data_IF_615420404544
#
_entry.id   IF_615420404544
#
_cell.length_a   1.000
_cell.length_b   1.000
_cell.length_c   1.000
_cell.angle_alpha   90.00
_cell.angle_beta   90.00
_cell.angle_gamma   90.00
#
_symmetry.space_group_name_H-M   'P 1'
#
loop_
_entity.id
_entity.type
_entity.pdbx_description
1 polymer ?
#
# COMPACT_ATOMS: atom_id res chain seq x y z
N UNK A 1 19.99 44.43 -34.16
CA UNK A 1 20.41 44.17 -32.94
C UNK A 1 19.62 43.56 -31.87
N UNK A 2 19.24 42.51 -32.11
CA UNK A 2 18.32 42.17 -30.81
C UNK A 2 19.31 41.57 -29.57
N UNK A 3 19.06 42.67 -28.80
CA UNK A 3 18.94 42.82 -27.44
C UNK A 3 18.11 41.40 -26.87
N UNK A 4 18.80 40.04 -26.56
CA UNK A 4 18.52 39.38 -25.66
C UNK A 4 18.82 39.36 -24.45
N UNK A 5 17.69 40.34 -23.98
CA UNK A 5 17.21 40.64 -22.29
C UNK A 5 17.47 39.64 -21.44
N UNK A 6 18.53 39.07 -20.47
CA UNK A 6 19.28 37.81 -20.02
C UNK A 6 18.57 38.53 -18.95
N UNK A 7 17.13 38.64 -18.58
CA UNK A 7 17.14 38.69 -17.10
C UNK A 7 17.67 37.82 -16.12
N UNK A 8 18.79 37.82 -15.74
CA UNK A 8 19.70 37.62 -14.61
C UNK A 8 18.14 37.94 -13.96
N UNK A 9 18.11 36.71 -13.22
CA UNK A 9 17.15 36.87 -11.72
C UNK A 9 18.05 37.24 -10.60
N UNK A 10 17.70 38.53 -10.21
CA UNK A 10 18.97 38.94 -9.42
C UNK A 10 18.93 38.11 -7.71
N UNK A 11 19.14 37.23 -7.66
CA UNK A 11 19.17 36.20 -6.04
C UNK A 11 19.49 36.94 -5.47
N UNK A 12 20.53 37.89 -5.48
CA UNK A 12 20.82 38.54 -4.37
C UNK A 12 19.78 39.73 -4.08
N UNK A 13 19.04 40.36 -4.99
CA UNK A 13 18.26 41.13 -4.84
C UNK A 13 17.14 40.52 -4.30
N UNK A 14 16.65 39.61 -4.33
CA UNK A 14 15.53 39.29 -4.09
C UNK A 14 15.68 38.30 -2.45
N UNK A 15 17.17 37.83 -1.93
CA UNK A 15 17.56 37.40 -1.04
C UNK A 15 17.60 38.87 0.09
N UNK A 16 17.87 40.23 -0.03
CA UNK A 16 17.51 41.51 0.25
C UNK A 16 16.56 41.57 0.48
N UNK A 17 15.57 41.30 -0.24
CA UNK A 17 13.83 41.80 -0.01
C UNK A 17 13.41 40.91 0.90
N UNK A 18 13.48 39.29 0.41
CA UNK A 18 12.76 38.14 1.56
C UNK A 18 13.35 38.56 2.83
N UNK A 19 15.07 39.04 3.35
CA UNK A 19 15.15 39.47 4.59
C UNK A 19 14.45 40.41 5.24
N UNK A 20 13.99 41.37 4.63
CA UNK A 20 13.03 42.61 5.15
C UNK A 20 12.07 41.98 5.33
N UNK A 21 11.64 41.54 4.29
CA UNK A 21 10.43 40.83 4.66
C UNK A 21 10.04 39.83 5.85
N UNK A 22 11.18 39.37 6.29
CA UNK A 22 10.94 38.04 7.52
C UNK A 22 10.20 38.14 8.97
N UNK A 23 9.42 39.29 8.99
CA UNK A 23 8.15 38.93 9.77
C UNK A 23 7.35 38.85 9.48
N UNK A 24 6.42 39.34 7.81
CA UNK A 24 6.18 38.58 6.97
C UNK A 24 5.92 36.68 6.87
N UNK A 25 7.17 36.36 6.39
CA UNK A 25 7.29 35.07 6.17
C UNK A 25 7.78 34.18 7.68
N UNK A 26 7.83 34.68 8.56
CA UNK A 26 7.64 33.62 10.02
C UNK A 26 6.19 34.26 10.42
N UNK A 27 5.59 35.32 10.21
CA UNK A 27 3.58 35.09 10.57
C UNK A 27 3.13 33.94 9.71
N UNK A 28 3.29 34.31 8.32
CA UNK A 28 2.85 32.98 7.07
C UNK A 28 3.21 31.56 7.51
N UNK A 29 4.57 31.39 8.17
CA UNK A 29 4.73 29.72 8.28
C UNK A 29 3.98 29.51 10.26
N UNK A 30 3.60 30.47 10.71
CA UNK A 30 3.14 30.33 12.25
C UNK A 30 1.62 29.73 11.56
N UNK A 31 1.09 30.39 10.70
CA UNK A 31 -0.36 30.14 10.48
C UNK A 31 -0.35 28.49 9.66
N UNK A 32 0.83 28.47 8.90
CA UNK A 32 0.92 26.81 8.38
C UNK A 32 1.39 25.77 9.02
N UNK A 33 1.88 26.15 9.78
CA UNK A 33 2.30 25.01 11.46
C UNK A 33 1.20 24.65 12.12
N UNK A 34 0.38 26.18 12.75
CA UNK A 34 -0.89 25.51 13.02
C UNK A 34 -1.88 24.77 12.45
N UNK A 35 -1.82 25.29 11.43
CA UNK A 35 -2.61 24.00 10.34
C UNK A 35 -2.31 22.49 10.22
N UNK A 36 -0.78 22.44 10.23
CA UNK A 36 -0.36 21.46 10.38
C UNK A 36 -0.88 20.40 11.44
N UNK A 37 -0.60 21.23 12.74
CA UNK A 37 -0.42 20.43 13.93
C UNK A 37 -2.30 20.35 14.34
N UNK A 38 -3.38 20.81 13.54
CA UNK A 38 -4.56 20.92 13.54
C UNK A 38 -4.88 19.76 12.82
N UNK A 39 -4.16 19.54 11.65
CA UNK A 39 -4.39 18.01 10.54
C UNK A 39 -4.44 16.92 11.53
N UNK A 40 -3.18 17.22 12.44
CA UNK A 40 -2.40 16.13 13.18
C UNK A 40 -2.87 15.52 13.97
N UNK A 41 -3.86 16.72 15.25
CA UNK A 41 -4.82 16.38 16.09
C UNK A 41 -6.32 15.90 15.52
N UNK A 42 -6.45 16.21 14.35
CA UNK A 42 -8.04 15.85 13.42
C UNK A 42 -7.34 13.88 13.57
N UNK A 43 -6.32 14.37 12.58
CA UNK A 43 -5.96 12.19 11.99
C UNK A 43 -5.19 11.57 13.03
N UNK A 44 -5.26 12.44 14.33
CA UNK A 44 -4.17 11.75 15.92
C UNK A 44 -4.58 9.72 15.56
N UNK A 45 -6.03 9.49 15.60
CA UNK A 45 -7.03 8.18 16.03
C UNK A 45 -6.22 7.56 14.68
N UNK A 46 -6.18 8.21 13.21
CA UNK A 46 -5.98 7.11 12.39
C UNK A 46 -4.65 6.06 12.00
N UNK A 47 -5.21 4.90 12.12
CA UNK A 47 -3.65 3.90 11.60
C UNK A 47 -3.69 3.67 11.07
N UNK A 48 -2.93 2.71 10.21
CA UNK A 48 -2.59 1.66 9.21
C UNK A 48 -2.29 0.55 9.54
N UNK A 49 -3.13 -0.81 9.54
CA UNK A 49 -3.06 -1.59 9.90
C UNK A 49 -2.38 -2.67 8.61
N UNK A 50 -1.60 -3.88 8.77
CA UNK A 50 -0.96 -4.39 8.15
C UNK A 50 -0.52 -6.22 8.73
N UNK A 51 -1.65 -6.55 7.81
CA UNK A 51 -1.78 -8.16 8.25
C UNK A 51 -0.81 -8.74 7.12
N UNK A 52 0.47 -10.22 7.38
CA UNK A 52 1.07 -10.86 6.63
C UNK A 52 0.48 -11.95 6.64
N UNK A 53 0.32 -12.33 5.02
CA UNK A 53 -0.59 -13.80 4.82
C UNK A 53 0.72 -14.68 4.80
N UNK A 54 1.14 -15.48 5.11
CA UNK A 54 1.90 -16.77 5.20
C UNK A 54 1.06 -17.87 3.84
N UNK A 55 1.41 -18.55 2.80
CA UNK A 55 0.71 -19.63 2.58
C UNK A 55 1.77 -20.73 3.16
N UNK A 56 1.74 -21.67 3.79
CA UNK A 56 2.65 -22.53 4.22
C UNK A 56 3.33 -23.76 2.69
N UNK A 57 4.33 -23.86 2.84
CA UNK A 57 5.17 -24.47 1.70
C UNK A 57 4.64 -25.84 1.87
N UNK A 58 4.21 -26.62 2.64
CA UNK A 58 3.45 -27.65 2.38
C UNK A 58 1.79 -27.86 2.18
N UNK A 59 1.67 -26.46 1.95
CA UNK A 59 -0.32 -26.67 1.85
C UNK A 59 0.18 -27.15 -0.11
N UNK A 60 -1.46 -27.82 -0.37
CA UNK A 60 -1.06 -28.10 -1.49
C UNK A 60 -1.77 -26.86 -2.45
N UNK A 61 0.12 -26.91 -3.03
CA UNK A 61 0.24 -25.26 -3.84
C UNK A 61 -1.00 -25.50 -4.92
N UNK A 62 -2.00 -24.72 -5.60
CA UNK A 62 -2.56 -24.20 -6.50
C UNK A 62 -1.95 -24.46 -7.57
N UNK A 63 -2.35 -25.41 -8.08
CA UNK A 63 -1.96 -26.52 -9.74
C UNK A 63 -0.41 -25.67 -10.74
N UNK A 64 -0.83 -24.19 -10.60
CA UNK A 64 0.20 -23.15 -11.36
C UNK A 64 1.28 -23.87 -11.60
N UNK A 65 1.98 -25.04 -12.42
CA UNK A 65 2.94 -24.69 -12.93
C UNK A 65 2.91 -23.29 -13.68
N UNK A 66 3.89 -22.50 -13.04
CA UNK A 66 4.03 -20.98 -13.88
C UNK A 66 5.26 -20.70 -14.72
N UNK A 67 5.15 -21.42 -16.04
CA UNK A 67 6.30 -21.55 -16.81
C UNK A 67 7.17 -20.14 -16.61
N UNK A 68 8.65 -20.76 -16.29
CA UNK A 68 9.65 -20.56 -15.89
C UNK A 68 9.69 -19.37 -14.85
N UNK A 69 10.86 -19.87 -13.92
CA UNK A 69 11.89 -19.20 -12.79
C UNK A 69 11.48 -18.49 -11.92
N UNK A 70 10.05 -18.59 -11.62
CA UNK A 70 9.11 -17.89 -10.35
C UNK A 70 8.03 -18.20 -10.21
N UNK A 71 8.02 -19.86 -9.59
CA UNK A 71 6.51 -20.33 -9.35
C UNK A 71 6.20 -19.57 -8.26
N UNK A 72 6.81 -19.29 -7.04
CA UNK A 72 6.22 -18.30 -5.82
C UNK A 72 5.48 -16.82 -6.47
N UNK A 73 6.11 -16.22 -7.40
CA UNK A 73 5.35 -14.83 -7.58
C UNK A 73 4.11 -15.17 -8.41
N UNK A 74 3.68 -16.32 -8.84
CA UNK A 74 2.51 -16.30 -9.40
C UNK A 74 1.79 -17.15 -8.93
N UNK A 75 1.93 -17.96 -7.79
CA UNK A 75 1.18 -18.58 -6.71
C UNK A 75 0.73 -16.91 -5.48
N UNK A 76 1.37 -16.10 -5.59
CA UNK A 76 1.12 -14.87 -4.87
C UNK A 76 -0.29 -14.32 -5.71
N UNK A 77 0.45 -14.34 -6.58
CA UNK A 77 -0.53 -13.39 -7.53
C UNK A 77 -2.10 -14.36 -7.64
N UNK A 78 -1.93 -15.66 -7.87
CA UNK A 78 -3.20 -15.99 -7.69
C UNK A 78 -3.93 -16.16 -6.62
N UNK A 79 -2.93 -15.97 -5.40
CA UNK A 79 -3.62 -16.11 -4.25
C UNK A 79 -4.26 -14.79 -3.70
N UNK A 80 -3.63 -13.50 -4.64
CA UNK A 80 -4.54 -12.31 -4.10
C UNK A 80 -5.46 -11.62 -5.28
N UNK A 81 -5.44 -12.24 -5.95
CA UNK A 81 -6.61 -12.51 -7.33
C UNK A 81 -8.04 -12.88 -6.43
N UNK A 82 -7.97 -14.10 -5.41
CA UNK A 82 -8.91 -15.05 -4.75
C UNK A 82 -9.10 -14.01 -3.45
N UNK A 83 -8.10 -13.19 -3.02
CA UNK A 83 -8.40 -12.57 -1.61
C UNK A 83 -9.16 -10.85 -2.28
N UNK A 84 -8.36 -10.82 -3.36
CA UNK A 84 -9.42 -9.63 -3.87
C UNK A 84 -10.63 -9.95 -4.30
N UNK A 85 -11.24 -11.06 -4.75
CA UNK A 85 -12.51 -11.12 -4.79
C UNK A 85 -13.44 -11.77 -3.36
N UNK A 86 -12.88 -11.89 -2.28
CA UNK A 86 -13.35 -12.02 -1.17
C UNK A 86 -13.37 -11.39 -0.27
N UNK A 87 -12.61 -9.95 -0.92
CA UNK A 87 -12.90 -8.48 -0.51
C UNK A 87 -11.89 -7.19 -0.81
N UNK A 88 -12.72 -6.36 -0.30
CA UNK A 88 -12.08 -5.07 -0.93
C UNK A 88 -11.90 -4.22 0.34
N UNK A 89 -12.10 -4.76 1.78
CA UNK A 89 -11.94 -3.79 2.57
C UNK A 89 -10.17 -3.76 3.00
N UNK A 90 -9.60 -5.07 2.53
CA UNK A 90 -7.82 -4.93 2.28
C UNK A 90 -7.35 -4.19 1.28
N UNK A 91 -6.07 -3.20 0.96
CA UNK A 91 -5.62 -3.31 0.31
C UNK A 91 -4.06 -4.23 -0.44
N UNK A 92 -4.37 -5.16 -0.65
CA UNK A 92 -3.41 -6.64 -1.21
C UNK A 92 -2.06 -5.92 -1.86
N UNK A 93 -0.77 -6.05 -1.21
CA UNK A 93 0.09 -6.72 -2.47
C UNK A 93 1.39 -7.54 -1.68
N UNK A 94 1.53 -8.41 -2.87
CA UNK A 94 2.28 -9.46 -2.89
C UNK A 94 3.86 -8.63 -2.13
N UNK A 95 4.63 -9.58 -1.71
CA UNK A 95 5.74 -9.34 -1.08
C UNK A 95 6.86 -10.76 -1.68
N UNK A 96 6.97 -10.53 -2.82
CA UNK A 96 7.64 -12.06 -3.02
C UNK A 96 9.33 -12.16 -2.63
N UNK A 97 9.65 -11.21 -1.84
CA UNK A 97 11.15 -11.75 -1.38
C UNK A 97 10.85 -12.16 -0.14
N UNK A 98 9.76 -12.05 0.86
CA UNK A 98 9.34 -12.47 1.87
C UNK A 98 8.39 -13.82 1.91
N UNK A 99 7.99 -14.16 0.73
CA UNK A 99 7.02 -15.12 0.67
C UNK A 99 5.60 -15.04 0.94
N UNK A 100 5.34 -13.44 1.22
CA UNK A 100 3.97 -13.08 1.73
C UNK A 100 2.84 -12.11 0.96
N UNK A 101 2.05 -11.98 1.50
CA UNK A 101 0.73 -11.28 1.07
C UNK A 101 0.65 -9.84 1.96
N UNK A 102 1.04 -8.97 1.68
CA UNK A 102 0.50 -7.78 2.72
C UNK A 102 -0.93 -7.18 2.45
N UNK A 103 -2.21 -7.60 3.66
CA UNK A 103 -3.02 -6.88 3.61
C UNK A 103 -3.04 -6.01 4.56
N UNK A 104 -3.03 -4.64 3.69
CA UNK A 104 -3.32 -3.23 4.37
C UNK A 104 -4.71 -2.65 4.26
N UNK A 105 -4.58 -2.13 5.49
CA UNK A 105 -5.97 -1.21 5.59
C UNK A 105 -5.81 0.29 6.46
N UNK A 106 -6.63 1.09 6.15
CA UNK A 106 -5.98 2.29 7.18
C UNK A 106 -7.66 3.10 7.30
N UNK A 107 -7.56 3.67 8.35
CA UNK A 107 -8.87 3.99 9.28
C UNK A 107 -8.41 4.59 10.52
N UNK A 108 -9.87 4.84 11.10
CA UNK A 108 -10.02 4.94 12.63
C UNK A 108 -9.75 4.10 13.71
N UNK A 109 -8.67 4.32 14.69
CA UNK A 109 -8.52 3.39 15.90
C UNK A 109 -9.75 2.27 16.47
N UNK A 110 -10.76 3.57 15.93
CA UNK A 110 -12.36 3.08 16.63
C UNK A 110 -13.04 1.70 16.19
N UNK A 111 -12.45 1.74 14.71
CA UNK A 111 -12.95 0.53 13.63
C UNK A 111 -11.48 -0.67 13.46
N UNK A 112 -11.16 -0.70 14.54
CA UNK A 112 -9.90 -2.07 14.41
C UNK A 112 -10.43 -2.65 14.49
N UNK A 113 -11.34 -3.41 15.51
CA UNK A 113 -12.25 -4.67 15.79
C UNK A 113 -12.97 -4.95 14.51
N UNK A 114 -13.67 -4.10 13.69
CA UNK A 114 -13.90 -4.24 12.34
C UNK A 114 -12.87 -5.47 11.35
N UNK A 115 -11.85 -4.36 11.22
CA UNK A 115 -10.71 -5.05 10.60
C UNK A 115 -10.41 -6.50 10.82
N UNK A 116 -10.15 -6.71 12.41
CA UNK A 116 -9.98 -8.20 12.82
C UNK A 116 -11.31 -8.85 12.67
N UNK A 117 -12.51 -8.96 12.45
CA UNK A 117 -13.73 -9.72 12.37
C UNK A 117 -13.41 -9.53 10.55
N UNK A 118 -12.84 -9.13 10.17
CA UNK A 118 -12.96 -8.84 8.38
C UNK A 118 -11.29 -9.98 8.04
N UNK A 119 -10.67 -9.87 8.85
CA UNK A 119 -9.42 -10.28 8.29
C UNK A 119 -9.59 -11.76 8.66
N UNK A 120 -10.24 -12.02 10.15
CA UNK A 120 -10.85 -13.80 10.18
C UNK A 120 -12.00 -14.40 9.39
N UNK A 121 -12.79 -13.66 8.89
CA UNK A 121 -13.53 -13.87 7.11
C UNK A 121 -12.96 -14.01 6.14
N UNK A 122 -11.69 -13.24 6.12
CA UNK A 122 -11.02 -13.22 4.62
C UNK A 122 -10.20 -14.77 4.78
N UNK A 123 -9.52 -14.99 5.91
CA UNK A 123 -8.98 -16.71 6.83
C UNK A 123 -9.58 -17.55 6.38
N UNK A 124 -10.91 -17.28 7.04
CA UNK A 124 -11.90 -18.93 7.26
C UNK A 124 -12.01 -19.07 5.54
N UNK A 125 -12.32 -17.80 4.79
CA UNK A 125 -12.88 -17.32 3.47
C UNK A 125 -11.77 -18.20 2.24
N UNK A 126 -10.17 -18.06 2.63
CA UNK A 126 -9.35 -18.90 1.98
C UNK A 126 -8.77 -20.10 2.04
N UNK A 127 -9.26 -20.40 3.58
CA UNK A 127 -9.26 -22.09 4.09
C UNK A 127 -10.49 -22.72 3.45
N UNK A 128 -11.53 -22.40 3.16
CA UNK A 128 -12.62 -23.08 2.53
C UNK A 128 -12.31 -23.21 0.93
N UNK A 129 -11.82 -22.14 0.43
CA UNK A 129 -11.46 -22.22 -1.09
C UNK A 129 -10.46 -23.08 -1.28
N UNK A 130 -9.66 -23.39 -0.55
CA UNK A 130 -8.40 -24.31 -0.82
C UNK A 130 -9.13 -25.72 -0.58
N UNK A 131 -9.74 -26.16 0.37
CA UNK A 131 -10.75 -27.35 0.84
C UNK A 131 -11.92 -27.77 -0.70
N UNK A 132 -12.39 -26.56 -0.96
CA UNK A 132 -12.86 -27.13 -2.01
C UNK A 132 -12.33 -27.01 -3.50
N UNK A 133 -11.19 -26.95 -3.48
CA UNK A 133 -10.07 -27.01 -4.40
C UNK A 133 -9.48 -28.68 -3.82
N UNK A 134 -9.19 -29.27 -3.21
CA UNK A 134 -8.87 -30.70 -2.88
C UNK A 134 -10.09 -31.26 -3.58
N UNK A 135 -11.40 -31.16 -2.94
CA UNK A 135 -12.80 -31.91 -3.27
C UNK A 135 -12.84 -31.95 -4.91
N UNK A 136 -12.69 -30.63 -5.17
CA UNK A 136 -12.74 -30.68 -6.83
C UNK A 136 -11.77 -31.44 -7.16
N UNK A 137 -10.07 -31.67 -6.72
CA UNK A 137 -9.22 -32.23 -7.59
C UNK A 137 -9.57 -33.91 -7.11
N UNK A 138 -9.74 -34.24 -6.00
CA UNK A 138 -9.98 -35.51 -5.94
C UNK A 138 -11.21 -36.17 -6.59
N UNK A 139 -12.42 -35.68 -7.04
CA UNK A 139 -13.24 -36.37 -7.97
C UNK A 139 -13.02 -36.06 -9.12
N UNK A 140 -11.65 -35.51 -10.05
CA UNK A 140 -11.61 -35.92 -11.03
C UNK A 140 -10.66 -36.66 -10.84
N UNK A 141 -9.44 -36.69 -10.09
CA UNK A 141 -8.75 -38.33 -9.86
C UNK A 141 -9.55 -39.30 -9.52
N UNK A 142 -10.23 -39.39 -9.16
CA UNK A 142 -11.22 -40.67 -9.32
C UNK A 142 -12.57 -40.99 -10.76
N UNK A 143 -12.83 -39.61 -11.20
CA UNK A 143 -12.80 -39.72 -12.48
C UNK A 143 -11.79 -40.34 -13.75
N UNK A 144 -10.80 -40.09 -13.57
CA UNK A 144 -9.71 -40.93 -14.48
C UNK A 144 -9.08 -41.87 -14.14
N UNK A 145 -10.26 -42.75 -15.38
CA UNK A 145 -9.46 -43.93 -14.86
C UNK A 145 -8.99 -44.88 -16.06
N UNK A 146 -8.59 -44.10 -17.22
CA UNK A 146 -7.87 -44.46 -18.51
C UNK A 146 -6.09 -44.08 -18.12
N UNK A 147 -5.51 -45.66 -18.29
CA UNK A 147 -4.09 -45.63 -18.20
C UNK A 147 -3.46 -44.72 -18.72
N UNK A 148 -3.46 -43.49 -19.66
CA UNK A 148 -2.92 -42.46 -20.73
C UNK A 148 -2.72 -41.01 -19.67
N UNK A 149 -3.73 -41.14 -18.97
CA UNK A 149 -4.34 -40.17 -18.34
C UNK A 149 -3.46 -40.55 -16.91
N UNK A 150 -3.38 -41.37 -16.51
CA UNK A 150 -2.28 -41.67 -14.74
C UNK A 150 -1.06 -41.62 -14.94
N UNK A 151 -0.40 -41.23 -16.30
CA UNK A 151 0.80 -41.19 -16.86
C UNK A 151 1.49 -39.59 -16.99
N UNK A 152 0.21 -38.75 -17.02
CA UNK A 152 0.04 -37.33 -17.24
C UNK A 152 0.62 -36.69 -15.96
N UNK A 153 1.05 -34.97 -16.39
CA UNK A 153 1.89 -34.51 -15.42
C UNK A 153 0.38 -33.53 -14.46
N UNK A 154 -0.86 -33.69 -15.07
CA UNK A 154 -2.19 -33.64 -14.58
C UNK A 154 -2.37 -34.24 -13.46
N UNK A 155 -2.40 -35.66 -13.75
CA UNK A 155 -2.91 -36.69 -12.76
C UNK A 155 -1.83 -36.99 -11.40
N UNK A 156 -0.51 -36.67 -11.97
CA UNK A 156 0.61 -36.82 -10.63
C UNK A 156 0.60 -35.30 -9.85
N UNK A 157 0.47 -34.18 -10.40
CA UNK A 157 0.18 -32.52 -9.46
C UNK A 157 -1.60 -33.41 -8.68
N UNK A 158 -2.18 -33.72 -9.30
CA UNK A 158 -3.67 -33.96 -8.58
C UNK A 158 -3.48 -34.93 -7.07
N UNK A 159 -2.96 -36.08 -7.51
CA UNK A 159 -1.68 -36.97 -6.28
C UNK A 159 -1.44 -36.26 -4.98
N UNK A 160 -0.31 -35.44 -6.13
CA UNK A 160 0.41 -34.61 -4.70
C UNK A 160 -0.43 -33.13 -3.69
N UNK A 161 -1.80 -32.81 -4.32
CA UNK A 161 -2.93 -32.09 -3.81
C UNK A 161 -3.27 -32.79 -2.67
N UNK A 162 -3.53 -33.98 -3.16
CA UNK A 162 -4.88 -34.95 -2.47
C UNK A 162 -4.18 -35.50 -1.35
N UNK A 163 -2.74 -36.09 -1.59
CA UNK A 163 -1.92 -36.58 -0.32
C UNK A 163 -1.47 -35.35 0.61
N UNK A 164 -0.97 -34.35 0.34
CA UNK A 164 -0.73 -32.77 1.44
C UNK A 164 -1.92 -32.52 1.80
N UNK A 165 -3.08 -32.50 1.37
CA UNK A 165 -4.39 -31.66 1.87
C UNK A 165 -4.77 -33.17 3.03
N UNK A 166 -4.35 -34.51 3.12
CA UNK A 166 -4.56 -34.97 4.29
C UNK A 166 -3.80 -34.72 5.26
N UNK A 167 -2.75 -33.65 5.37
CA UNK A 167 -1.75 -32.86 6.42
C UNK A 167 -3.03 -32.02 7.08
N UNK A 168 -4.20 -31.39 6.32
CA UNK A 168 -5.23 -30.46 6.76
C UNK A 168 -6.27 -30.68 6.75
N UNK A 169 -6.74 -31.54 7.63
CA UNK A 169 -7.97 -32.10 7.92
C UNK A 169 -8.91 -31.07 7.72
N UNK A 170 -8.88 -29.90 8.74
CA UNK A 170 -9.15 -28.87 8.56
C UNK A 170 -9.32 -27.68 7.96
N UNK A 171 -8.13 -27.74 7.42
CA UNK A 171 -7.58 -26.57 6.33
C UNK A 171 -6.46 -25.90 7.58
N UNK A 172 -6.50 -26.10 8.58
CA UNK A 172 -6.04 -25.67 9.94
C UNK A 172 -4.19 -25.41 9.54
N UNK A 173 -3.48 -24.38 9.49
CA UNK A 173 -2.12 -24.70 9.13
C UNK A 173 -1.90 -24.34 7.51
N UNK A 174 -3.26 -24.18 6.76
CA UNK A 174 -2.70 -23.66 5.46
C UNK A 174 -2.80 -22.71 5.08
N UNK A 175 -3.14 -21.54 5.86
CA UNK A 175 -2.25 -20.23 5.69
C UNK A 175 -1.98 -19.62 6.83
N UNK A 176 -1.63 -19.07 7.72
CA UNK A 176 -0.79 -17.98 8.53
C UNK A 176 -0.75 -16.58 8.34
N UNK A 177 -2.07 -15.94 9.22
CA UNK A 177 -2.02 -14.57 9.35
C UNK A 177 -1.14 -14.11 10.32
N UNK A 178 -0.30 -13.16 9.95
CA UNK A 178 0.40 -12.66 11.40
C UNK A 178 -0.31 -11.70 12.34
N UNK A 179 -0.08 -11.08 13.56
CA UNK A 179 -0.57 -10.40 14.05
C UNK A 179 -0.16 -9.39 13.18
N UNK A 180 -1.36 -8.38 13.65
CA UNK A 180 -1.34 -6.69 12.87
C UNK A 180 -0.05 -5.67 13.32
N UNK A 181 0.66 -5.76 12.11
CA UNK A 181 1.83 -4.28 12.78
C UNK A 181 0.78 -3.15 12.60
N UNK A 182 0.60 -2.37 13.56
CA UNK A 182 -0.69 -0.98 13.69
C UNK A 182 0.58 -0.13 13.52
N UNK A 183 0.48 0.80 12.58
CA UNK A 183 1.18 2.15 12.60
C UNK A 183 0.40 3.26 12.37
N UNK A 184 1.15 4.30 12.71
CA UNK A 184 0.39 5.71 12.74
C UNK A 184 0.30 5.91 10.86
N UNK A 185 -0.98 6.44 10.92
CA UNK A 185 -0.86 6.62 9.23
C UNK A 185 -0.34 7.79 9.07
N UNK A 186 -0.27 8.59 9.75
CA UNK A 186 0.41 10.18 9.72
C UNK A 186 1.65 10.12 10.41
N UNK A 187 2.50 9.92 10.22
CA UNK A 187 3.92 9.95 11.45
C UNK A 187 4.19 11.66 11.37
N UNK A 188 4.02 11.67 12.78
CA UNK A 188 4.21 13.35 13.27
C UNK A 188 5.18 13.98 12.95
N UNK A 189 6.40 13.52 12.82
CA UNK A 189 7.86 13.50 12.83
C UNK A 189 7.81 14.11 11.12
N UNK A 190 7.57 13.09 10.16
CA UNK A 190 7.45 13.25 8.93
C UNK A 190 6.71 14.35 8.48
N UNK A 191 5.13 14.63 8.49
CA UNK A 191 4.04 15.52 8.81
C UNK A 191 4.94 17.30 8.91
N UNK A 192 5.58 17.28 9.96
CA UNK A 192 5.94 18.19 10.51
C UNK A 192 7.38 18.45 10.12
N UNK A 193 7.99 17.87 9.63
CA UNK A 193 9.49 18.42 8.72
C UNK A 193 8.77 18.70 7.56
N UNK A 194 8.07 18.05 6.68
CA UNK A 194 7.75 18.08 5.18
C UNK A 194 6.74 19.89 5.50
N UNK A 195 5.73 19.28 6.30
CA UNK A 195 4.51 20.85 6.64
C UNK A 195 5.73 21.72 6.79
N UNK A 196 6.82 22.21 7.35
CA UNK A 196 8.00 22.77 7.51
C UNK A 196 8.55 23.34 6.03
N UNK A 197 8.81 22.47 5.69
CA UNK A 197 9.57 22.97 4.52
C UNK A 197 8.68 23.78 3.69
N UNK A 198 7.16 22.82 3.34
CA UNK A 198 6.43 23.45 2.51
C UNK A 198 5.66 24.72 3.23
N UNK A 199 5.62 25.22 4.18
CA UNK A 199 5.53 26.15 4.73
C UNK A 199 6.54 27.42 4.62
N UNK A 200 7.59 27.34 4.15
CA UNK A 200 8.96 28.39 3.59
C UNK A 200 8.79 28.10 2.33
N UNK A 201 8.46 27.52 1.66
CA UNK A 201 8.24 27.63 0.04
C UNK A 201 6.76 28.44 -0.23
N UNK A 202 6.02 28.12 1.20
CA UNK A 202 4.26 29.12 0.62
C UNK A 202 4.93 30.45 0.52
N UNK A 203 5.24 30.73 1.77
CA UNK A 203 5.81 31.92 2.19
C UNK A 203 6.78 32.70 1.38
N UNK A 204 7.80 32.28 0.90
CA UNK A 204 8.56 33.10 0.14
C UNK A 204 7.54 33.73 -1.23
N UNK A 205 7.60 32.00 -1.85
CA UNK A 205 6.31 32.40 -2.93
C UNK A 205 5.44 33.57 -2.97
N UNK A 206 4.52 33.67 -1.64
CA UNK A 206 3.55 35.22 -1.23
C UNK A 206 4.23 35.80 -1.50
N UNK A 207 5.49 36.07 -1.01
CA UNK A 207 6.30 37.69 -0.61
C UNK A 207 6.93 37.43 -2.19
N UNK A 208 7.35 36.95 -2.95
CA UNK A 208 7.32 37.25 -4.75
C UNK A 208 6.48 37.31 -5.49
N UNK A 209 5.61 36.48 -5.17
CA UNK A 209 4.00 37.31 -6.17
C UNK A 209 4.00 38.47 -5.65
N UNK A 210 3.22 38.91 -4.10
CA UNK A 210 3.31 40.42 -3.82
C UNK A 210 4.27 41.54 -4.70
N UNK A 211 5.45 41.29 -4.62
CA UNK A 211 6.44 42.29 -5.30
C UNK A 211 6.11 42.56 -6.53
N UNK A 212 5.98 41.56 -7.35
CA UNK A 212 5.42 41.32 -9.05
C UNK A 212 4.51 41.94 -8.96
N UNK A 213 2.94 41.71 -8.22
CA UNK A 213 2.09 42.77 -8.21
C UNK A 213 2.19 44.02 -7.64
N UNK A 214 3.21 44.13 -6.90
CA UNK A 214 3.39 46.06 -6.58
C UNK A 214 3.98 46.19 -7.75
N UNK A 215 5.18 45.98 -8.17
CA UNK A 215 5.82 46.47 -9.52
C UNK A 215 4.92 46.86 -10.78
N UNK A 216 4.11 45.68 -10.97
CA UNK A 216 3.27 45.84 -12.00
C UNK A 216 2.40 46.94 -12.11
N UNK A 217 1.36 47.32 -10.69
CA UNK A 217 0.51 48.54 -10.68
C UNK A 217 1.30 49.95 -10.43
N UNK A 218 2.53 49.76 -10.33
CA UNK A 218 3.10 51.20 -9.91
C UNK A 218 3.37 51.20 -11.29
N UNK A 219 3.54 50.63 -12.38
CA UNK A 219 4.08 51.03 -13.89
C UNK A 219 3.00 51.61 -14.56
N UNK A 220 1.75 50.49 -13.87
CA UNK A 220 0.41 50.72 -14.58
C UNK A 220 -0.06 51.87 -14.41
N UNK A 221 -0.26 52.91 -13.31
CA UNK A 221 -0.50 54.19 -12.96
C UNK A 221 -0.03 55.33 -13.34
N UNK A 222 1.21 54.83 -14.29
CA UNK A 222 2.00 55.94 -15.36
C UNK A 222 1.11 56.20 -16.81
#
# INVERSE_FOLDING_TARGET
MREQIKQDIDLIEILFYLKKKIRVILFIMAICMAMVLLFLYINKDNIKVIYSLKINQTTPGILVSCDSNNNFACQTTMTEDVIQRITTFFQTSPDVKNREIRLEWSGDKRALPTAEEEISRVQASIIKWYASEYHNGRQVLDEIQTPSAINSELYTKMIYLTRNWSLYPNGDGCVTISSPEIKNKYPAAICLALGFFLSIVISVMFCLVKKMVDEYQQNSGQ
#
